data_IF_837697749264
#
_entry.id   IF_837697749264
#
_cell.length_a   1.000
_cell.length_b   1.000
_cell.length_c   1.000
_cell.angle_alpha   90.00
_cell.angle_beta   90.00
_cell.angle_gamma   90.00
#
_symmetry.space_group_name_H-M   'P 1'
#
loop_
_entity.id
_entity.type
_entity.pdbx_description
1 polymer ?
#
# COMPACT_ATOMS: atom_id res chain seq x y z
N UNK A 1 20.36 -11.48 -20.64
CA UNK A 1 19.08 -10.89 -19.36
C UNK A 1 19.38 -10.52 -18.42
N UNK A 2 19.72 -8.91 -17.90
CA UNK A 2 20.20 -9.04 -16.37
C UNK A 2 18.73 -9.55 -15.60
N UNK A 3 20.07 -9.71 -14.75
CA UNK A 3 19.04 -10.11 -13.71
C UNK A 3 18.20 -9.08 -12.71
N UNK A 4 16.87 -9.12 -13.13
CA UNK A 4 16.02 -7.85 -12.34
C UNK A 4 15.97 -8.61 -11.30
N UNK A 5 15.96 -7.44 -9.76
CA UNK A 5 15.50 -8.23 -8.41
C UNK A 5 14.71 -7.12 -8.17
N UNK A 6 13.33 -7.93 -6.98
CA UNK A 6 12.50 -6.84 -6.73
C UNK A 6 12.27 -7.47 -4.99
N UNK A 7 11.87 -6.29 -4.38
CA UNK A 7 11.42 -6.63 -3.10
C UNK A 7 10.26 -6.53 -2.73
N UNK A 8 9.50 -7.63 -2.00
CA UNK A 8 8.16 -8.21 -1.67
C UNK A 8 8.01 -8.47 -0.47
N UNK A 9 6.97 -7.35 0.01
CA UNK A 9 6.15 -7.72 1.53
C UNK A 9 5.29 -8.82 1.55
N UNK A 10 6.48 -9.67 2.18
CA UNK A 10 5.17 -11.20 2.30
C UNK A 10 4.58 -10.81 3.77
N UNK A 11 3.24 -11.53 3.77
CA UNK A 11 2.50 -12.00 4.83
C UNK A 11 3.07 -13.11 5.78
N UNK A 12 3.80 -12.96 6.93
CA UNK A 12 4.11 -14.36 7.39
C UNK A 12 2.57 -15.57 8.05
N UNK A 13 1.54 -14.61 7.88
CA UNK A 13 -0.06 -15.68 8.45
C UNK A 13 -0.62 -16.11 7.76
N UNK A 14 -0.66 -15.94 6.09
CA UNK A 14 -1.23 -15.86 5.23
C UNK A 14 -0.60 -16.94 4.14
N UNK A 15 0.57 -16.18 4.03
CA UNK A 15 1.90 -16.72 2.88
C UNK A 15 1.82 -15.68 1.55
N UNK A 16 0.71 -15.01 1.74
CA UNK A 16 0.72 -14.04 0.58
C UNK A 16 1.56 -13.08 0.26
N UNK A 17 1.37 -12.10 -0.53
CA UNK A 17 2.22 -10.76 -0.74
C UNK A 17 1.73 -9.24 -0.52
N UNK A 18 1.78 -8.30 0.59
CA UNK A 18 0.83 -6.61 0.50
C UNK A 18 1.30 -5.84 -0.96
N UNK A 19 2.56 -6.15 -0.96
CA UNK A 19 3.18 -5.38 -2.40
C UNK A 19 4.58 -5.61 -2.72
N UNK A 20 5.28 -5.03 -3.67
CA UNK A 20 5.85 -5.37 -4.34
C UNK A 20 6.66 -4.18 -5.29
N UNK A 21 8.13 -4.18 -4.92
CA UNK A 21 8.66 -3.30 -5.86
C UNK A 21 10.18 -3.25 -6.07
N UNK A 22 10.50 -2.69 -7.47
CA UNK A 22 11.96 -2.83 -8.26
C UNK A 22 13.04 -2.61 -6.59
N UNK A 23 14.13 -3.41 -6.60
CA UNK A 23 14.74 -3.60 -5.65
C UNK A 23 15.66 -2.67 -5.73
N UNK A 24 16.37 -1.82 -6.95
CA UNK A 24 17.69 -1.22 -7.94
C UNK A 24 16.31 -0.04 -8.02
N UNK A 25 16.12 1.44 -7.44
CA UNK A 25 15.78 2.41 -7.64
C UNK A 25 16.03 2.57 -9.57
N UNK A 26 17.05 2.59 -10.02
CA UNK A 26 17.90 2.91 -11.10
C UNK A 26 17.21 2.30 -12.70
N UNK A 27 16.39 0.87 -11.91
CA UNK A 27 15.82 -0.06 -13.33
C UNK A 27 14.07 0.07 -12.79
N UNK A 28 13.53 0.89 -12.32
CA UNK A 28 12.01 1.37 -12.75
C UNK A 28 11.73 1.64 -14.25
N UNK A 29 12.85 2.23 -14.82
CA UNK A 29 12.13 2.46 -16.20
C UNK A 29 12.70 1.63 -17.17
N UNK A 30 12.87 0.19 -16.95
CA UNK A 30 13.10 -1.32 -17.54
C UNK A 30 12.19 -1.52 -18.03
N UNK A 31 12.33 -2.00 -19.44
CA UNK A 31 10.73 -2.82 -19.70
C UNK A 31 10.20 -3.51 -19.08
N UNK A 32 10.67 -4.80 -18.53
CA UNK A 32 10.09 -6.06 -18.11
C UNK A 32 9.66 -5.32 -16.41
N UNK A 33 9.80 -4.06 -15.70
CA UNK A 33 9.64 -3.58 -14.41
C UNK A 33 7.88 -2.64 -14.90
N UNK A 34 8.48 -1.86 -16.44
CA UNK A 34 7.19 -1.23 -16.05
C UNK A 34 5.80 -2.14 -16.84
N UNK A 35 6.18 -3.04 -17.66
CA UNK A 35 5.12 -3.96 -18.00
C UNK A 35 4.86 -4.86 -16.65
N UNK A 36 5.76 -5.20 -15.83
CA UNK A 36 4.73 -6.30 -14.54
C UNK A 36 3.86 -4.79 -13.73
N UNK A 37 4.69 -3.62 -14.37
CA UNK A 37 4.03 -2.59 -13.48
C UNK A 37 2.67 -2.47 -13.75
N UNK A 38 2.22 -2.45 -14.90
CA UNK A 38 1.49 -2.54 -15.74
C UNK A 38 0.34 -3.44 -15.93
N UNK A 39 0.64 -4.79 -15.46
CA UNK A 39 0.01 -5.98 -15.21
C UNK A 39 -0.98 -6.10 -13.88
N UNK A 40 -0.21 -5.49 -12.95
CA UNK A 40 -0.28 -5.91 -11.58
C UNK A 40 -0.95 -4.99 -11.15
N UNK A 41 -0.30 -3.57 -11.38
CA UNK A 41 -0.78 -2.18 -10.51
C UNK A 41 -0.90 -1.63 -9.03
N UNK A 42 -0.84 -0.97 -8.16
CA UNK A 42 -1.34 -0.63 -7.08
C UNK A 42 -2.49 -1.25 -6.31
N UNK A 43 -2.53 -2.17 -5.63
CA UNK A 43 -1.41 -2.04 -4.12
C UNK A 43 -0.21 -3.11 -4.70
N UNK A 44 -0.61 -3.63 -5.82
CA UNK A 44 0.56 -5.27 -5.66
C UNK A 44 1.73 -5.14 -6.09
N UNK A 45 1.93 -4.30 -7.12
CA UNK A 45 3.11 -4.17 -7.63
C UNK A 45 3.51 -2.34 -7.28
N UNK A 46 4.22 -1.53 -6.93
CA UNK A 46 4.65 0.13 -6.88
C UNK A 46 5.94 0.40 -7.37
N UNK A 47 6.17 1.55 -8.04
CA UNK A 47 6.84 1.80 -8.53
C UNK A 47 7.91 3.08 -7.51
N UNK A 48 6.56 3.73 -6.72
CA UNK A 48 7.16 4.46 -5.49
C UNK A 48 7.51 3.55 -3.95
N UNK A 49 8.98 4.16 -4.16
CA UNK A 49 9.50 3.46 -3.07
C UNK A 49 9.06 3.66 -1.73
N UNK A 50 7.84 5.29 -1.11
CA UNK A 50 7.30 5.43 0.09
C UNK A 50 5.99 4.48 0.03
N UNK A 51 5.43 4.36 -0.81
CA UNK A 51 4.26 3.69 -0.70
C UNK A 51 4.73 1.60 -0.45
N UNK A 52 6.10 1.38 -0.66
CA UNK A 52 6.48 0.09 -0.42
C UNK A 52 6.61 -0.20 0.77
N UNK A 53 7.69 0.71 1.28
CA UNK A 53 8.01 1.30 2.72
C UNK A 53 6.61 1.01 3.82
N UNK A 54 5.52 1.95 3.24
CA UNK A 54 4.14 1.22 4.10
C UNK A 54 3.69 0.07 4.20
N UNK A 55 3.28 -0.61 3.01
CA UNK A 55 3.12 -1.91 3.06
C UNK A 55 4.44 -2.81 3.89
N UNK A 56 5.50 -2.81 3.68
CA UNK A 56 6.80 -2.99 5.14
C UNK A 56 6.68 -2.96 6.10
N UNK A 57 6.01 -2.33 6.54
CA UNK A 57 5.37 -1.92 8.01
C UNK A 57 4.48 -2.44 8.29
N UNK A 58 3.59 -3.08 7.75
CA UNK A 58 2.62 -3.82 8.26
C UNK A 58 2.84 -5.15 9.18
N UNK A 59 1.94 -5.37 10.05
CA UNK A 59 1.96 -6.31 11.33
C UNK A 59 2.37 -7.64 10.71
N UNK A 60 3.19 -8.56 11.45
CA UNK A 60 3.71 -10.16 10.56
C UNK A 60 3.78 -9.83 9.51
N UNK A 61 4.75 -8.73 8.46
CA UNK A 61 5.38 -8.75 7.23
C UNK A 61 6.63 -8.58 7.68
N UNK A 62 7.25 -9.41 6.21
CA UNK A 62 8.39 -9.77 5.96
C UNK A 62 9.15 -9.08 4.65
N UNK A 63 10.04 -8.60 4.72
CA UNK A 63 10.40 -7.85 3.22
C UNK A 63 11.51 -9.05 2.42
N UNK A 64 11.33 -9.80 1.61
CA UNK A 64 12.22 -10.41 0.95
C UNK A 64 12.67 -9.90 -0.46
N UNK A 65 14.00 -10.26 -0.82
CA UNK A 65 14.24 -9.54 -2.32
C UNK A 65 14.38 -10.87 -2.51
N UNK A 66 13.77 -11.35 -3.88
CA UNK A 66 13.68 -12.44 -5.34
C UNK A 66 13.33 -12.08 -6.90
N UNK A 67 14.25 -13.09 -7.32
CA UNK A 67 14.43 -12.42 -8.40
C UNK A 67 12.70 -12.02 -9.46
N UNK A 68 12.87 -11.29 -10.35
CA UNK A 68 11.44 -10.87 -10.97
C UNK A 68 10.84 -12.44 -11.91
N UNK A 69 11.55 -13.07 -12.86
CA UNK A 69 11.06 -14.23 -12.63
C UNK A 69 10.58 -15.12 -11.60
N UNK A 70 11.01 -15.68 -10.41
CA UNK A 70 10.50 -16.07 -9.62
C UNK A 70 9.20 -15.22 -8.63
N UNK A 71 9.26 -14.19 -8.88
CA UNK A 71 8.15 -13.82 -8.43
C UNK A 71 6.97 -13.22 -9.39
N UNK A 72 7.03 -13.59 -10.66
CA UNK A 72 5.71 -13.82 -11.71
C UNK A 72 5.08 -15.81 -11.79
N UNK A 73 6.26 -16.23 -11.04
CA UNK A 73 5.70 -17.69 -10.75
C UNK A 73 4.24 -17.97 -9.54
N UNK A 74 4.13 -16.65 -8.78
CA UNK A 74 3.91 -16.92 -7.69
C UNK A 74 2.92 -15.71 -7.41
N UNK A 75 2.69 -14.56 -8.39
CA UNK A 75 2.38 -13.50 -8.53
C UNK A 75 0.79 -13.07 -8.13
N UNK A 76 -0.18 -14.44 -8.09
CA UNK A 76 -1.29 -14.22 -7.50
C UNK A 76 -1.66 -14.84 -6.63
N UNK A 77 -0.24 -14.75 -5.39
CA UNK A 77 -0.27 -14.92 -4.14
C UNK A 77 -0.91 -13.68 -3.10
N UNK A 78 -2.04 -12.88 -3.18
CA UNK A 78 -1.98 -11.84 -2.99
C UNK A 78 -2.66 -11.79 -1.63
N UNK A 79 -1.97 -11.15 -0.58
CA UNK A 79 -2.28 -11.80 1.24
C UNK A 79 -3.60 -10.39 0.98
N UNK A 80 -4.41 -11.00 1.94
CA UNK A 80 -6.07 -10.40 2.02
C UNK A 80 -6.73 -10.24 3.60
N UNK A 81 -5.47 -10.11 4.46
CA UNK A 81 -5.13 -9.85 5.81
C UNK A 81 -5.85 -8.51 5.88
N UNK A 82 -6.81 -7.83 6.61
CA UNK A 82 -7.21 -6.61 7.16
C UNK A 82 -6.23 -6.05 7.75
N UNK A 83 -4.66 -5.48 7.90
CA UNK A 83 -3.60 -5.74 8.64
C UNK A 83 -3.94 -4.13 9.04
N UNK A 84 -3.27 -4.10 10.65
CA UNK A 84 -2.77 -2.78 11.07
C UNK A 84 -1.73 -2.68 10.53
N UNK A 85 -1.37 -0.86 10.54
CA UNK A 85 0.46 -0.33 10.47
C UNK A 85 1.12 -0.93 11.57
N UNK A 86 2.47 -1.55 11.77
CA UNK A 86 3.07 -2.22 13.11
C UNK A 86 3.23 -0.70 14.11
N UNK A 87 2.74 -0.16 14.66
CA UNK A 87 3.32 0.89 15.85
C UNK A 87 4.38 0.52 16.73
N UNK A 88 5.13 1.43 15.70
CA UNK A 88 6.82 1.56 16.31
C UNK A 88 6.36 1.99 18.12
N UNK A 89 6.45 1.29 18.83
CA UNK A 89 6.50 1.67 20.37
C UNK A 89 6.93 2.59 20.63
N UNK A 90 5.93 3.90 20.53
CA UNK A 90 6.29 5.17 20.84
C UNK A 90 6.43 5.15 22.57
N UNK A 91 8.16 5.04 22.47
CA UNK A 91 8.10 5.09 24.33
C UNK A 91 7.51 5.88 24.73
N UNK A 92 6.61 5.94 25.28
CA UNK A 92 5.44 6.92 26.69
C UNK A 92 6.53 8.56 26.82
N UNK A 93 6.61 9.07 26.12
CA UNK A 93 7.14 10.86 26.69
C UNK A 93 6.11 11.03 28.11
N UNK A 94 6.23 11.03 29.21
CA UNK A 94 5.72 11.30 29.80
C UNK A 94 5.33 12.49 30.04
N UNK A 95 4.07 13.10 29.68
CA UNK A 95 4.22 14.46 29.70
C UNK A 95 3.37 14.84 31.08
N UNK A 96 3.60 15.56 31.95
CA UNK A 96 3.40 16.23 33.23
C UNK A 96 1.87 16.87 33.12
N UNK A 97 0.92 16.74 33.64
CA UNK A 97 -0.33 17.74 33.31
C UNK A 97 -0.76 18.39 33.58
N UNK A 98 -0.46 19.22 32.87
CA UNK A 98 -0.90 21.12 33.85
C UNK A 98 -1.90 21.59 33.03
N UNK A 99 -3.10 21.85 33.51
CA UNK A 99 -4.21 23.16 33.45
C UNK A 99 -5.45 23.15 32.28
N UNK A 100 -6.48 23.15 32.45
CA UNK A 100 -7.86 23.08 32.17
C UNK A 100 -7.43 24.37 31.18
N UNK A 101 -8.01 24.36 29.52
CA UNK A 101 -9.66 26.07 29.46
C UNK A 101 -10.29 24.87 28.48
N UNK A 102 -11.69 24.95 28.51
CA UNK A 102 -12.82 24.78 28.23
C UNK A 102 -12.76 25.02 26.25
N UNK A 103 -13.38 24.22 25.52
CA UNK A 103 -14.51 23.94 24.40
C UNK A 103 -15.24 25.36 23.52
N UNK A 104 -15.42 25.52 22.75
CA UNK A 104 -16.21 24.57 21.75
C UNK A 104 -16.20 24.35 20.26
N UNK A 105 -16.98 23.21 19.97
CA UNK A 105 -18.22 22.85 18.40
C UNK A 105 -17.78 22.99 17.05
N UNK A 106 -18.01 22.05 16.53
CA UNK A 106 -18.38 22.15 14.80
C UNK A 106 -17.25 22.37 14.03
N UNK A 107 -16.92 21.08 13.01
CA UNK A 107 -18.06 20.71 12.00
C UNK A 107 -17.87 19.60 10.94
N UNK A 108 -19.11 18.76 10.56
CA UNK A 108 -19.34 17.75 9.95
C UNK A 108 -18.77 18.43 8.40
N UNK A 109 -17.47 17.63 8.24
CA UNK A 109 -17.01 17.27 7.01
C UNK A 109 -17.66 16.41 6.55
N UNK A 110 -18.81 16.61 5.99
CA UNK A 110 -19.24 15.68 4.36
C UNK A 110 -18.19 15.28 3.18
N UNK A 111 -17.08 14.77 3.36
CA UNK A 111 -16.59 14.44 2.61
C UNK A 111 -16.80 15.24 1.27
N UNK A 112 -16.31 15.84 0.40
CA UNK A 112 -16.79 16.25 -0.82
C UNK A 112 -16.50 15.13 -1.87
N UNK A 113 -15.59 14.10 -1.91
CA UNK A 113 -15.57 12.99 -2.17
C UNK A 113 -17.26 12.05 -2.65
N UNK A 114 -17.89 12.06 -1.88
CA UNK A 114 -19.35 11.52 -2.26
C UNK A 114 -19.87 12.16 -3.52
N UNK A 115 -20.05 13.30 -3.23
CA UNK A 115 -20.80 14.02 -4.69
C UNK A 115 -20.17 13.56 -5.90
N UNK A 116 -18.86 13.41 -5.74
CA UNK A 116 -18.60 13.18 -7.32
C UNK A 116 -19.09 11.53 -7.86
N UNK A 117 -19.13 10.45 -6.74
CA UNK A 117 -19.98 9.53 -7.43
C UNK A 117 -21.40 9.22 -7.47
N UNK A 118 -21.93 10.27 -6.73
CA UNK A 118 -23.57 10.19 -7.30
C UNK A 118 -24.26 10.92 -8.90
N UNK A 119 -23.13 11.57 -9.29
CA UNK A 119 -23.23 12.02 -10.58
C UNK A 119 -23.36 11.00 -11.48
N UNK A 120 -22.16 10.45 -11.35
CA UNK A 120 -21.46 9.13 -12.81
C UNK A 120 -22.94 7.69 -12.31
N UNK A 121 -22.79 7.61 -11.40
CA UNK A 121 -24.55 6.68 -11.29
C UNK A 121 -25.57 7.05 -11.86
N UNK A 122 -26.15 8.51 -12.21
CA UNK A 122 -27.52 8.76 -12.04
C UNK A 122 -27.06 9.07 -13.83
N UNK A 123 -26.04 9.10 -14.18
CA UNK A 123 -25.33 8.75 -15.51
C UNK A 123 -26.16 7.68 -16.74
N UNK A 124 -25.32 6.82 -15.46
CA UNK A 124 -25.42 5.44 -15.66
C UNK A 124 -26.76 4.70 -16.17
N UNK A 125 -27.72 5.40 -15.23
CA UNK A 125 -28.70 4.64 -15.19
C UNK A 125 -29.92 5.03 -16.09
N UNK A 126 -29.45 5.61 -17.10
CA UNK A 126 -30.50 6.61 -18.39
C UNK A 126 -30.11 5.92 -19.36
N UNK A 127 -29.36 4.86 -19.93
CA UNK A 127 -28.84 4.54 -21.10
C UNK A 127 -29.76 3.12 -20.94
N UNK A 128 -31.15 3.32 -21.64
CA UNK A 128 -31.66 2.14 -22.08
C UNK A 128 -32.26 1.98 -23.52
#
# INVERSE_FOLDING_TARGET
MEKINIMVAFCQECGGYHSAAPADPNQIDHPEIVDHFFYHGEPWFTLNQETFKKAAMLEATEVRTVSLNHHREYDYMYCKCSKKVKTATKTPVYQFSGSNVAVPVQQKAEAETDIYFRDVYSLCYNFH
#
